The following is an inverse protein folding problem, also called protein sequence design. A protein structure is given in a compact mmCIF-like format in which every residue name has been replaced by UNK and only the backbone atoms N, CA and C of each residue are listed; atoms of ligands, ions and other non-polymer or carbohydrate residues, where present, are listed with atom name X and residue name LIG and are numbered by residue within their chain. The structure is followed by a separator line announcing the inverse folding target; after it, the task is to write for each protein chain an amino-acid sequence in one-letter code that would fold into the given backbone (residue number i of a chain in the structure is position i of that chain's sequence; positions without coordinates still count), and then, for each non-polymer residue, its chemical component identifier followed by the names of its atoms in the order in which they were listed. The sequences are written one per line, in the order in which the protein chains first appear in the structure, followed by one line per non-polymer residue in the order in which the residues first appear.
data_IF_513021875789
#
_entry.id   IF_513021875789
#
_cell.length_a   1.000
_cell.length_b   1.000
_cell.length_c   1.000
_cell.angle_alpha   90.00
_cell.angle_beta   90.00
_cell.angle_gamma   90.00
#
_symmetry.space_group_name_H-M   'P 1'
#
loop_
_entity.id
_entity.type
_entity.pdbx_description
1 polymer ?
#
# COMPACT_ATOMS: atom_id res chain seq x y z
N UNK A 1 -57.59 -13.80 -29.68
CA UNK A 1 -56.55 -14.44 -27.82
C UNK A 1 -55.23 -13.53 -28.07
N UNK A 2 -54.83 -12.51 -27.89
CA UNK A 2 -53.42 -11.92 -28.20
C UNK A 2 -52.53 -12.59 -26.84
N UNK A 3 -51.67 -13.13 -27.27
CA UNK A 3 -50.49 -13.45 -26.09
C UNK A 3 -49.38 -12.45 -26.09
N UNK A 4 -49.87 -11.61 -24.98
CA UNK A 4 -48.32 -10.59 -24.77
C UNK A 4 -47.13 -11.48 -23.93
N UNK A 5 -46.23 -11.56 -24.67
CA UNK A 5 -44.90 -11.79 -24.04
C UNK A 5 -44.32 -10.53 -23.62
N UNK A 6 -44.46 -10.69 -21.97
CA UNK A 6 -43.40 -10.07 -20.99
C UNK A 6 -41.75 -9.90 -21.63
N UNK A 7 -41.37 -9.52 -21.55
CA UNK A 7 -39.94 -9.28 -22.13
C UNK A 7 -39.13 -9.13 -20.39
N UNK A 8 -38.71 -10.00 -19.42
CA UNK A 8 -38.08 -9.77 -18.45
C UNK A 8 -36.70 -9.46 -18.74
N UNK A 9 -36.32 -8.20 -18.76
CA UNK A 9 -35.04 -7.58 -18.97
C UNK A 9 -34.45 -7.89 -17.86
N UNK A 10 -33.65 -8.37 -17.54
CA UNK A 10 -32.37 -8.88 -16.94
C UNK A 10 -31.67 -7.75 -16.53
N UNK A 11 -31.49 -7.14 -15.97
CA UNK A 11 -30.68 -5.96 -15.40
C UNK A 11 -29.40 -6.41 -15.20
N UNK A 12 -27.87 -7.02 -15.79
CA UNK A 12 -26.96 -7.38 -15.36
C UNK A 12 -26.42 -6.29 -14.60
N UNK A 13 -26.72 -5.48 -13.19
CA UNK A 13 -25.57 -4.83 -12.54
C UNK A 13 -24.41 -5.62 -12.65
N UNK A 14 -23.47 -4.28 -13.54
CA UNK A 14 -22.03 -5.04 -13.49
C UNK A 14 -21.31 -5.21 -12.07
N UNK A 15 -20.95 -5.89 -11.55
CA UNK A 15 -20.67 -5.97 -10.31
C UNK A 15 -19.22 -5.15 -10.22
N UNK A 16 -18.99 -4.12 -9.34
CA UNK A 16 -17.96 -3.17 -9.09
C UNK A 16 -16.35 -4.26 -8.80
N UNK A 17 -15.39 -3.62 -9.63
CA UNK A 17 -14.44 -4.70 -9.80
C UNK A 17 -14.10 -3.98 -7.74
N UNK A 18 -13.74 -5.67 -7.28
CA UNK A 18 -12.72 -5.37 -6.00
C UNK A 18 -11.57 -4.03 -5.71
N UNK A 19 -11.49 -3.92 -4.71
CA UNK A 19 -10.52 -2.93 -4.48
C UNK A 19 -9.17 -3.08 -4.45
N UNK A 20 -8.11 -2.78 -4.60
CA UNK A 20 -6.78 -2.84 -3.77
C UNK A 20 -6.60 -1.22 -3.64
N UNK A 21 -6.37 -1.16 -2.27
CA UNK A 21 -6.26 0.09 -1.13
C UNK A 21 -5.16 0.19 -1.12
N UNK A 22 -3.96 1.37 -1.71
CA UNK A 22 -2.67 1.48 -1.92
C UNK A 22 -3.13 2.89 -0.66
N UNK A 23 -2.45 2.73 1.17
CA UNK A 23 -2.33 3.16 1.83
C UNK A 23 -0.70 4.00 2.34
N UNK A 24 -0.80 5.07 2.02
CA UNK A 24 0.54 4.99 2.49
C UNK A 24 1.04 6.67 1.98
N UNK A 25 2.48 7.06 2.03
CA UNK A 25 2.77 8.41 2.42
C UNK A 25 3.50 9.07 1.19
N UNK A 26 4.34 9.78 1.16
CA UNK A 26 4.75 10.31 -0.33
C UNK A 26 5.71 9.40 -1.37
N UNK A 27 6.03 8.41 -0.99
CA UNK A 27 6.52 7.12 -1.59
C UNK A 27 5.64 6.43 -2.69
N UNK A 28 4.29 6.42 -2.21
CA UNK A 28 3.25 5.96 -2.65
C UNK A 28 2.36 6.98 -3.02
N UNK A 29 2.54 8.12 -2.83
CA UNK A 29 1.92 9.05 -3.34
C UNK A 29 2.19 9.85 -4.74
N UNK A 30 3.57 9.10 -5.34
CA UNK A 30 4.06 9.51 -6.00
C UNK A 30 4.97 11.40 -6.05
N UNK A 31 5.13 11.58 -4.95
CA UNK A 31 6.06 12.64 -4.76
C UNK A 31 6.97 13.41 -5.57
N UNK A 32 6.95 14.41 -6.20
CA UNK A 32 7.41 14.92 -6.98
C UNK A 32 7.86 14.07 -8.74
N UNK A 33 6.49 13.71 -8.92
CA UNK A 33 6.72 13.30 -10.54
C UNK A 33 4.59 13.26 -10.64
N UNK A 34 4.69 13.33 -11.91
CA UNK A 34 3.37 13.00 -12.75
C UNK A 34 2.97 11.97 -12.18
N UNK A 35 1.37 11.84 -11.64
CA UNK A 35 0.62 10.74 -10.92
C UNK A 35 0.85 8.89 -11.69
N UNK A 36 0.62 9.26 -13.23
CA UNK A 36 0.87 7.93 -13.83
C UNK A 36 1.97 7.56 -13.72
N UNK A 37 3.25 7.99 -13.32
CA UNK A 37 4.35 7.50 -13.48
C UNK A 37 4.74 6.75 -12.25
N UNK A 38 3.69 7.05 -11.06
CA UNK A 38 3.84 6.57 -10.19
C UNK A 38 3.63 4.72 -10.04
N UNK A 39 4.31 3.87 -9.12
CA UNK A 39 4.71 2.31 -9.15
C UNK A 39 2.76 1.97 -8.78
N UNK A 40 2.22 2.81 -8.07
CA UNK A 40 0.55 2.75 -7.75
C UNK A 40 -0.42 3.02 -9.29
N UNK A 41 0.14 3.52 -10.20
CA UNK A 41 -0.25 3.64 -11.63
C UNK A 41 0.30 2.34 -12.02
N UNK A 42 1.54 2.36 -12.00
CA UNK A 42 1.60 1.18 -13.06
C UNK A 42 1.33 -0.10 -12.24
N UNK A 43 0.98 -0.51 -11.15
CA UNK A 43 0.19 -1.41 -10.74
C UNK A 43 -0.73 -1.59 -10.90
N UNK A 44 -2.03 -0.35 -11.11
CA UNK A 44 -3.03 -0.47 -12.12
C UNK A 44 -3.12 -1.26 -13.89
N UNK A 45 -1.75 -0.55 -14.14
CA UNK A 45 -1.68 -1.14 -15.27
C UNK A 45 -1.41 -2.43 -15.71
N UNK A 46 -0.37 -3.07 -15.04
CA UNK A 46 -0.03 -4.30 -14.54
C UNK A 46 -1.51 -5.14 -14.46
N UNK A 47 -2.39 -4.92 -13.38
CA UNK A 47 -3.34 -5.47 -13.23
C UNK A 47 -4.43 -5.65 -14.28
N UNK A 48 -4.69 -4.78 -14.96
CA UNK A 48 -5.39 -4.69 -16.30
C UNK A 48 -4.82 -5.40 -17.31
N UNK A 49 -3.56 -5.49 -17.61
CA UNK A 49 -2.74 -6.15 -18.54
C UNK A 49 -2.68 -7.56 -18.21
N UNK A 50 -2.61 -8.09 -17.19
CA UNK A 50 -3.21 -9.76 -16.90
C UNK A 50 -4.41 -9.78 -16.60
N UNK A 51 -5.44 -8.93 -16.92
CA UNK A 51 -7.03 -9.01 -16.46
C UNK A 51 -7.47 -9.84 -15.26
N UNK A 52 -6.84 -9.60 -14.22
CA UNK A 52 -7.34 -9.58 -12.66
C UNK A 52 -8.47 -9.33 -12.13
N UNK A 53 -9.32 -8.15 -12.75
CA UNK A 53 -10.05 -7.23 -12.72
C UNK A 53 -10.16 -6.99 -11.69
N UNK A 54 -8.79 -6.25 -10.77
CA UNK A 54 -8.76 -5.49 -9.93
C UNK A 54 -9.38 -3.90 -10.13
N UNK A 55 -9.18 -2.67 -9.37
CA UNK A 55 -9.58 -1.66 -9.20
C UNK A 55 -7.79 -1.09 -8.10
N UNK A 56 -7.29 -0.40 -8.60
CA UNK A 56 -6.46 0.17 -7.57
C UNK A 56 -7.08 1.25 -7.20
N UNK A 57 -7.03 1.90 -5.88
CA UNK A 57 -7.16 2.95 -5.52
C UNK A 57 -6.33 3.44 -4.42
N UNK A 58 -5.40 4.94 -4.89
CA UNK A 58 -3.99 5.40 -4.30
C UNK A 58 -4.22 6.32 -2.92
N UNK A 59 -4.76 5.96 -1.91
CA UNK A 59 -5.40 6.95 -0.61
C UNK A 59 -4.10 7.37 -0.11
N UNK A 60 -2.60 7.53 -0.54
CA UNK A 60 -1.73 7.92 0.25
C UNK A 60 -1.75 9.15 0.31
N UNK A 61 -0.98 9.36 1.06
CA UNK A 61 -0.73 11.20 1.47
C UNK A 61 0.46 11.52 1.95
N UNK A 62 1.15 12.36 0.87
CA UNK A 62 2.47 12.80 1.57
C UNK A 62 2.54 13.24 2.71
N UNK A 63 4.15 13.49 3.28
CA UNK A 63 4.20 13.53 4.95
C UNK A 63 3.18 12.90 5.65
N UNK A 64 2.40 11.71 5.46
CA UNK A 64 1.77 10.59 6.38
C UNK A 64 2.21 10.31 7.22
N UNK A 65 2.00 10.37 8.39
CA UNK A 65 2.66 9.28 9.86
C UNK A 65 1.63 8.15 10.17
N UNK A 66 1.91 7.19 10.67
CA UNK A 66 1.28 6.18 11.47
C UNK A 66 -0.09 6.83 12.09
N UNK A 67 0.48 7.57 13.11
CA UNK A 67 -0.83 8.12 14.23
C UNK A 67 -1.60 9.13 12.86
N UNK A 68 -1.48 10.01 11.97
CA UNK A 68 -2.45 10.41 10.79
C UNK A 68 -3.02 9.44 10.28
N UNK A 69 -2.97 8.06 9.60
CA UNK A 69 -2.86 6.98 9.35
C UNK A 69 -3.99 6.34 10.30
N UNK A 70 -3.78 5.90 11.33
CA UNK A 70 -4.75 5.61 12.06
C UNK A 70 -6.27 6.43 12.38
N UNK A 71 -6.18 7.70 12.39
CA UNK A 71 -7.36 8.38 12.56
C UNK A 71 -7.99 8.51 11.01
N UNK A 72 -7.29 8.35 9.52
CA UNK A 72 -7.85 8.67 8.74
C UNK A 72 -8.28 7.08 7.68
N UNK A 73 -7.83 6.05 8.05
CA UNK A 73 -8.23 4.73 8.04
C UNK A 73 -9.58 3.83 7.85
N UNK A 74 -9.85 4.25 8.67
CA UNK A 74 -11.44 3.79 9.15
C UNK A 74 -12.43 4.26 7.90
N UNK A 75 -12.61 5.55 7.77
CA UNK A 75 -13.10 6.42 6.65
C UNK A 75 -13.08 5.85 5.55
N UNK A 76 -11.72 5.58 5.45
CA UNK A 76 -11.20 5.37 4.07
C UNK A 76 -11.26 4.05 3.82
N UNK A 77 -11.26 2.76 4.56
CA UNK A 77 -12.02 1.40 4.48
C UNK A 77 -13.76 1.37 3.81
N UNK A 78 -14.14 2.38 5.28
CA UNK A 78 -16.01 2.68 4.75
C UNK A 78 -15.94 3.09 3.40
N UNK A 79 -15.14 3.77 3.07
CA UNK A 79 -15.30 4.92 1.62
C UNK A 79 -15.32 3.65 0.24
N UNK A 80 -14.01 2.97 0.51
CA UNK A 80 -13.50 2.16 -0.98
C UNK A 80 -14.06 0.61 -0.54
N UNK A 81 -14.55 -0.11 0.59
CA UNK A 81 -14.22 -1.35 0.97
C UNK A 81 -13.60 -2.13 -0.07
N UNK A 82 -12.46 -2.45 0.08
CA UNK A 82 -11.42 -2.89 0.22
C UNK A 82 -11.25 -4.02 -0.31
N UNK A 83 -10.64 -5.35 -0.77
CA UNK A 83 -10.69 -6.29 -0.76
C UNK A 83 -9.06 -6.56 0.05
N UNK A 84 -8.26 -5.87 -0.55
CA UNK A 84 -7.01 -5.78 -0.15
C UNK A 84 -6.42 -4.46 0.44
N UNK A 85 -5.80 -4.14 1.28
CA UNK A 85 -5.27 -3.03 1.37
C UNK A 85 -3.74 -3.36 1.80
N UNK A 86 -3.00 -2.48 0.80
CA UNK A 86 -1.16 -2.06 0.93
C UNK A 86 -0.88 -1.13 1.82
N UNK A 87 -0.69 -1.55 2.80
CA UNK A 87 -0.83 -0.26 4.48
C UNK A 87 1.26 0.00 3.78
N UNK A 88 1.58 1.16 3.78
CA UNK A 88 3.29 1.64 3.56
C UNK A 88 2.80 3.15 4.56
N UNK A 89 3.39 2.76 5.67
CA UNK A 89 3.75 3.91 6.45
C UNK A 89 4.20 3.97 7.67
N UNK A 90 5.33 4.90 8.14
CA UNK A 90 6.01 4.43 8.91
C UNK A 90 7.62 5.74 8.77
N UNK A 91 7.62 5.46 7.01
CA UNK A 91 8.76 6.60 7.15
C UNK A 91 8.92 7.52 8.14
N UNK A 92 8.07 8.61 7.39
CA UNK A 92 7.81 9.78 8.22
C UNK A 92 7.90 10.07 10.18
N UNK A 93 7.79 8.90 10.46
CA UNK A 93 7.84 8.64 12.17
C UNK A 93 8.74 8.49 12.25
N UNK A 94 9.68 7.28 11.71
CA UNK A 94 11.04 7.12 11.76
C UNK A 94 12.16 8.25 11.81
N UNK A 95 11.96 8.96 10.44
CA UNK A 95 12.78 10.07 10.28
C UNK A 95 12.50 11.25 11.23
N UNK A 96 11.14 11.64 11.95
CA UNK A 96 10.97 12.44 13.13
C UNK A 96 11.48 11.78 14.27
N UNK A 97 12.16 10.63 14.35
CA UNK A 97 12.68 9.95 15.51
C UNK A 97 11.29 9.86 16.65
N UNK A 98 10.43 9.06 16.25
CA UNK A 98 9.00 8.72 16.31
C UNK A 98 9.09 7.60 17.81
N UNK A 99 9.04 7.48 19.35
CA UNK A 99 9.01 6.51 19.49
C UNK A 99 8.48 5.30 19.19
N UNK A 100 9.89 4.43 19.09
CA UNK A 100 9.22 3.13 18.13
C UNK A 100 8.05 2.18 18.38
N UNK A 101 7.80 1.77 19.92
CA UNK A 101 6.38 1.53 20.44
C UNK A 101 5.02 2.62 20.12
N UNK A 102 4.78 3.58 19.90
CA UNK A 102 3.98 4.33 18.94
C UNK A 102 3.50 3.77 18.04
N UNK A 103 5.04 4.00 16.58
CA UNK A 103 5.14 3.31 15.38
C UNK A 103 4.23 1.85 15.60
N UNK A 104 4.96 1.16 16.25
CA UNK A 104 4.16 -0.08 16.11
C UNK A 104 2.70 -0.39 16.43
N UNK A 105 2.42 0.39 17.76
CA UNK A 105 1.29 0.07 18.30
C UNK A 105 0.27 0.62 17.21
N UNK A 106 0.36 1.74 16.62
CA UNK A 106 -0.11 2.50 14.91
C UNK A 106 -0.47 1.58 13.81
N UNK A 107 0.67 0.27 13.55
CA UNK A 107 0.55 -0.25 12.50
C UNK A 107 0.15 -1.21 13.21
N UNK A 108 -0.03 -1.94 14.46
CA UNK A 108 -0.87 -3.00 14.72
C UNK A 108 -2.46 -2.71 14.44
N UNK A 109 -2.42 -1.50 15.22
CA UNK A 109 -4.28 -0.70 15.01
C UNK A 109 -4.29 -0.58 13.51
N UNK A 110 -4.13 -0.11 12.76
CA UNK A 110 -4.29 -0.11 11.34
C UNK A 110 -4.57 -1.50 10.56
N UNK A 111 -3.18 -2.13 10.63
CA UNK A 111 -3.64 -3.61 10.29
C UNK A 111 -4.73 -4.42 10.73
N UNK A 112 -5.38 -4.48 12.10
CA UNK A 112 -6.40 -4.50 12.64
C UNK A 112 -7.90 -4.53 12.01
N UNK A 113 -7.42 -2.80 11.90
CA UNK A 113 -8.79 -2.17 11.15
C UNK A 113 -9.03 -3.09 9.83
N UNK A 114 -8.32 -3.11 9.11
CA UNK A 114 -8.52 -3.66 8.13
C UNK A 114 -8.68 -4.67 7.86
N UNK A 115 -7.79 -5.64 8.44
CA UNK A 115 -8.96 -7.39 8.88
C UNK A 115 -9.92 -7.73 9.43
N UNK A 116 -10.14 -6.48 10.47
CA UNK A 116 -11.92 -6.67 10.91
C UNK A 116 -12.79 -5.86 9.67
N UNK A 117 -12.78 -5.23 8.92
CA UNK A 117 -13.23 -4.58 7.61
C UNK A 117 -13.60 -5.84 6.74
N UNK A 118 -12.85 -6.89 7.05
CA UNK A 118 -12.88 -7.86 5.99
C UNK A 118 -11.33 -7.82 4.89
N UNK A 119 -10.84 -6.96 4.68
CA UNK A 119 -9.66 -6.62 3.83
C UNK A 119 -8.35 -7.94 4.19
N UNK A 120 -7.84 -8.12 3.24
CA UNK A 120 -6.47 -8.84 3.06
C UNK A 120 -5.92 -7.79 3.55
N UNK A 121 -3.91 -7.86 3.88
CA UNK A 121 -3.08 -6.96 4.50
C UNK A 121 -1.95 -6.94 3.48
N UNK A 122 -1.76 -6.45 2.96
CA UNK A 122 -0.33 -6.23 2.68
C UNK A 122 0.73 -5.52 3.36
N UNK A 123 1.41 -5.65 4.51
CA UNK A 123 2.30 -4.69 5.03
C UNK A 123 3.53 -4.56 4.11
N UNK A 124 3.69 -3.03 3.79
CA UNK A 124 5.07 -2.90 3.42
C UNK A 124 5.97 -2.31 4.35
N UNK A 125 7.21 -2.30 4.39
CA UNK A 125 8.56 -2.37 5.52
C UNK A 125 9.21 -1.58 5.78
N UNK A 126 9.87 -0.81 5.93
CA UNK A 126 10.68 0.45 5.37
C UNK A 126 12.53 0.27 6.28
N UNK A 127 13.07 1.10 5.85
CA UNK A 127 14.76 1.50 6.45
C UNK A 127 14.86 2.42 6.95
N UNK A 128 15.94 3.19 7.50
CA UNK A 128 16.08 3.99 8.10
C UNK A 128 17.43 4.22 7.87
N UNK A 129 17.84 5.33 7.70
CA UNK A 129 19.52 5.62 7.29
C UNK A 129 20.15 5.40 8.49
N UNK A 130 21.29 4.96 8.75
CA UNK A 130 22.50 3.96 9.42
C UNK A 130 22.40 5.28 10.70
N UNK A 131 22.45 6.48 10.20
CA UNK A 131 22.60 8.11 11.42
C UNK A 131 21.81 7.94 12.36
N UNK A 132 20.58 7.31 12.25
CA UNK A 132 19.33 7.51 13.27
C UNK A 132 20.05 6.37 14.75
N UNK A 133 21.44 6.04 14.13
CA UNK A 133 21.86 4.52 15.17
C UNK A 133 21.44 3.51 15.52
N UNK A 134 22.38 2.68 15.36
CA UNK A 134 21.85 1.25 15.20
C UNK A 134 20.68 0.52 15.86
N UNK A 135 20.36 0.81 17.23
CA UNK A 135 19.27 0.18 18.09
C UNK A 135 18.29 1.02 17.47
N UNK A 136 18.03 2.25 17.36
CA UNK A 136 16.61 2.70 17.01
C UNK A 136 16.30 2.19 15.09
N UNK A 137 17.65 2.02 14.03
CA UNK A 137 17.01 1.79 13.08
C UNK A 137 16.54 -0.18 13.64
N UNK A 138 16.97 -0.75 13.84
CA UNK A 138 17.10 -1.98 14.12
C UNK A 138 15.42 -2.29 14.94
N UNK A 139 15.17 -1.56 16.03
CA UNK A 139 13.91 -1.98 16.50
C UNK A 139 12.79 -1.17 15.43
N UNK A 140 13.18 -0.10 14.66
CA UNK A 140 11.75 0.57 13.28
C UNK A 140 11.74 -0.66 12.59
N UNK A 141 12.85 -1.54 12.17
CA UNK A 141 12.44 -2.46 11.31
C UNK A 141 11.77 -4.03 11.57
N UNK A 142 12.21 -4.26 12.94
CA UNK A 142 11.73 -5.49 13.44
C UNK A 142 9.65 -4.73 13.77
N UNK A 143 10.02 -3.67 14.20
CA UNK A 143 8.21 -3.62 14.61
C UNK A 143 7.36 -3.85 12.84
N UNK A 144 7.23 -4.09 11.87
CA UNK A 144 6.90 -4.21 10.76
C UNK A 144 6.71 -5.65 10.85
N UNK A 145 8.02 -6.59 10.79
CA UNK A 145 8.45 -7.90 11.10
C UNK A 145 7.25 -8.72 12.28
N UNK A 146 7.06 -7.71 13.55
CA UNK A 146 6.89 -8.32 14.82
C UNK A 146 5.03 -7.64 14.16
N UNK A 147 4.64 -6.85 13.86
CA UNK A 147 3.24 -6.72 13.08
C UNK A 147 2.18 -7.63 12.45
N UNK A 148 3.26 -8.25 11.17
CA UNK A 148 3.06 -8.69 9.82
C UNK A 148 3.14 -10.70 10.73
N UNK A 149 4.24 -10.99 11.58
CA UNK A 149 3.40 -12.28 12.21
C UNK A 149 2.76 -12.06 13.10
N UNK A 150 2.57 -10.76 14.42
CA UNK A 150 1.13 -11.43 14.76
C UNK A 150 -0.10 -11.09 14.59
N UNK A 151 -0.26 -10.77 12.99
CA UNK A 151 -1.37 -10.21 13.14
C UNK A 151 -1.42 -11.37 11.78
N UNK A 152 -0.46 -12.55 11.51
CA UNK A 152 -0.42 -13.80 10.26
C UNK A 152 -0.56 -12.85 8.72
N UNK A 153 -0.47 -11.39 8.67
CA UNK A 153 -0.03 -10.56 7.17
C UNK A 153 1.24 -10.90 6.42
N UNK A 154 0.76 -10.60 5.00
CA UNK A 154 1.77 -10.34 4.16
C UNK A 154 2.76 -9.16 4.57
N UNK A 155 4.38 -9.82 4.34
CA UNK A 155 5.03 -8.47 4.66
C UNK A 155 5.99 -8.29 2.90
N UNK A 156 6.16 -7.07 2.82
CA UNK A 156 7.14 -6.99 1.47
C UNK A 156 8.47 -6.20 2.69
N UNK A 157 9.71 -6.87 3.09
CA UNK A 157 10.22 -6.34 4.17
C UNK A 157 10.55 -5.01 3.80
N UNK A 158 11.20 -4.33 2.69
CA UNK A 158 11.51 -3.07 2.58
C UNK A 158 11.07 -2.42 0.79
N UNK A 159 10.30 -2.04 0.22
CA UNK A 159 9.77 -1.42 -1.01
C UNK A 159 11.11 -0.84 -1.72
N UNK A 160 12.36 0.10 -1.01
CA UNK A 160 13.29 0.68 -1.60
C UNK A 160 14.40 -0.52 -1.88
N UNK A 161 14.56 -1.90 -1.92
CA UNK A 161 15.27 -2.22 -1.93
C UNK A 161 16.21 -2.22 -3.61
N UNK A 162 17.49 -1.90 -3.75
CA UNK A 162 17.97 -1.89 -5.02
C UNK A 162 17.90 -0.26 -5.54
N UNK A 163 16.98 0.31 -4.81
CA UNK A 163 16.51 1.50 -5.72
C UNK A 163 17.34 2.72 -4.64
N UNK A 164 17.63 2.44 -3.11
CA UNK A 164 18.37 3.36 -2.12
C UNK A 164 19.86 3.15 -2.80
N UNK A 165 20.14 2.26 -3.37
CA UNK A 165 22.20 2.46 -3.25
C UNK A 165 22.45 2.72 -5.05
N UNK A 166 21.44 3.44 -5.40
CA UNK A 166 22.01 3.86 -7.02
C UNK A 166 21.40 5.74 -6.71
N UNK A 167 22.40 6.45 -6.62
CA UNK A 167 21.83 7.73 -6.48
C UNK A 167 21.19 8.74 -7.81
N UNK A 168 21.02 7.79 -8.82
CA UNK A 168 20.51 8.02 -10.04
C UNK A 168 18.70 7.91 -10.12
N UNK A 169 18.65 6.97 -9.34
CA UNK A 169 16.95 6.90 -8.61
C UNK A 169 16.63 7.42 -7.91
N UNK A 170 17.29 8.37 -6.61
CA UNK A 170 16.86 8.98 -5.76
C UNK A 170 16.77 10.79 -6.23
N UNK A 171 15.83 11.04 -5.63
CA UNK A 171 15.59 12.64 -6.09
C UNK A 171 16.59 13.85 -5.07
N UNK A 172 16.48 14.83 -5.67
CA UNK A 172 17.79 15.91 -5.11
C UNK A 172 17.56 15.69 -3.72
N UNK A 173 16.58 15.21 -3.06
CA UNK A 173 16.20 15.42 -1.74
C UNK A 173 16.38 14.44 -0.93
N UNK A 174 17.05 13.14 -1.53
CA UNK A 174 18.52 11.89 -0.95
C UNK A 174 16.87 11.23 -0.15
N UNK A 175 15.48 11.01 -0.19
CA UNK A 175 14.68 10.72 -0.12
C UNK A 175 13.69 9.41 -0.89
N UNK A 176 13.25 10.32 -1.57
CA UNK A 176 12.04 9.96 -2.63
C UNK A 176 12.50 9.34 -3.96
N UNK A 177 12.15 8.48 -4.63
CA UNK A 177 12.27 7.34 -6.03
C UNK A 177 12.62 8.35 -6.82
N UNK A 178 12.98 8.61 -7.64
CA UNK A 178 12.25 9.15 -9.19
C UNK A 178 11.68 8.64 -9.70
N UNK A 179 10.84 8.57 -10.70
CA UNK A 179 10.15 8.51 -11.95
C UNK A 179 10.44 7.15 -12.79
N UNK A 180 12.12 6.61 -13.38
CA UNK A 180 12.64 6.07 -13.47
C UNK A 180 13.06 4.48 -12.33
N UNK A 181 13.07 5.17 -11.21
CA UNK A 181 12.54 4.14 -9.95
C UNK A 181 11.25 3.26 -10.12
N UNK A 182 10.22 3.82 -9.95
CA UNK A 182 8.77 3.89 -10.09
C UNK A 182 8.75 1.90 -10.28
N UNK A 183 9.35 1.56 -11.52
CA UNK A 183 9.21 0.08 -12.42
C UNK A 183 9.70 -1.08 -11.49
N UNK A 184 11.04 0.05 -10.66
CA UNK A 184 11.43 -1.14 -9.65
C UNK A 184 10.87 -1.40 -8.64
N UNK A 185 10.18 -0.56 -7.81
CA UNK A 185 9.31 -0.49 -7.11
C UNK A 185 7.79 -2.11 -7.30
N UNK A 186 7.42 -1.28 -8.53
CA UNK A 186 6.10 -2.35 -9.00
C UNK A 186 7.02 -3.44 -9.23
N UNK A 187 8.10 -4.08 -10.03
CA UNK A 187 8.82 -5.56 -9.76
C UNK A 187 8.99 -5.76 -8.21
N UNK A 188 9.17 -5.43 -7.22
CA UNK A 188 9.91 -5.71 -6.27
C UNK A 188 8.08 -5.93 -5.43
N UNK A 189 7.00 -5.35 -5.52
CA UNK A 189 5.57 -5.40 -5.22
C UNK A 189 5.12 -6.80 -5.80
N UNK A 190 5.27 -6.54 -7.24
CA UNK A 190 4.74 -7.55 -8.02
C UNK A 190 4.16 -8.96 -7.51
N UNK A 191 5.67 -9.87 -7.41
CA UNK A 191 5.64 -10.91 -6.56
C UNK A 191 4.98 -11.39 -5.59
N UNK A 192 4.62 -10.29 -4.48
CA UNK A 192 3.89 -10.78 -3.35
C UNK A 192 2.33 -10.17 -3.77
N UNK A 193 2.28 -8.93 -4.52
CA UNK A 193 0.46 -9.11 -4.80
C UNK A 193 -0.35 -9.56 -5.33
N UNK A 194 0.73 -10.44 -6.85
CA UNK A 194 -0.22 -11.12 -7.78
C UNK A 194 -0.71 -12.10 -6.93
N UNK A 195 0.15 -13.22 -5.99
CA UNK A 195 -0.49 -14.24 -5.38
C UNK A 195 -1.74 -13.99 -4.35
N UNK A 196 -1.16 -12.51 -4.10
CA UNK A 196 -3.01 -12.53 -3.13
C UNK A 196 -3.88 -12.14 -3.54
N UNK A 197 -3.77 -11.29 -5.00
CA UNK A 197 -4.85 -11.16 -6.07
C UNK A 197 -5.47 -12.30 -6.54
N UNK A 198 -4.42 -13.69 -7.26
CA UNK A 198 -5.21 -14.64 -7.56
C UNK A 198 -6.10 -15.70 -6.29
N UNK A 199 -5.79 -15.19 -5.21
CA UNK A 199 -7.15 -15.97 -3.55
C UNK A 199 -7.64 -14.85 -3.35
N UNK A 200 -8.28 -13.99 -3.92
CA UNK A 200 -9.55 -13.39 -3.21
C UNK A 200 -10.09 -13.07 -4.62
#
# INVERSE_FOLDING_TARGET
MVLTFLAIGCNTASAQKPVVLVFGDSISAGYGMEQEQSWVSLLQQRIDTNELGFRVVNASVSGETTGGGVTRLPKTLELHDPALVVLELGGNDGLRGYPINKIRDNLRQMTRDALEHGATVLLIGMVLPPNYGRRYVSAFEASFHEVASEADVKLLPYLLDGVTTDRELIQRDGIHPTSEAQVLLLEDVWPVIQPMLDNL
#
